data_IF_170327539432
#
_entry.id   IF_170327539432
#
_cell.length_a   1.000
_cell.length_b   1.000
_cell.length_c   1.000
_cell.angle_alpha   90.00
_cell.angle_beta   90.00
_cell.angle_gamma   90.00
#
_symmetry.space_group_name_H-M   'P 1'
#
loop_
_entity.id
_entity.type
_entity.pdbx_description
1 polymer ?
#
# COMPACT_ATOMS: atom_id res chain seq x y z
N UNK A 1 4.72 -9.25 3.53
CA UNK A 1 3.19 -10.02 4.06
C UNK A 1 2.43 -8.90 3.44
N UNK A 2 1.16 -9.07 2.91
CA UNK A 2 0.14 -8.66 2.54
C UNK A 2 -1.07 -8.42 3.79
N UNK A 3 -1.59 -7.52 4.30
CA UNK A 3 -2.26 -7.63 5.37
C UNK A 3 -3.53 -6.68 4.78
N UNK A 4 -4.77 -7.22 5.20
CA UNK A 4 -6.45 -6.10 5.18
C UNK A 4 -5.70 -5.06 4.97
N UNK A 5 -5.00 -4.40 6.12
CA UNK A 5 -5.17 -2.98 6.26
C UNK A 5 -3.80 -2.53 4.98
N UNK A 6 -3.08 -3.27 4.49
CA UNK A 6 -2.54 -3.07 3.25
C UNK A 6 -3.64 -2.93 1.80
N UNK A 7 -4.08 -4.24 1.68
CA UNK A 7 -5.35 -4.11 0.68
C UNK A 7 -6.34 -3.01 0.63
N UNK A 8 -6.66 -2.38 2.20
CA UNK A 8 -7.61 -1.36 2.48
C UNK A 8 -6.74 -0.05 1.48
N UNK A 9 -5.22 -0.14 1.85
CA UNK A 9 -4.63 1.01 0.58
C UNK A 9 -4.77 1.01 -0.41
N UNK A 10 -4.56 -0.22 -1.46
CA UNK A 10 -4.30 -0.88 -2.60
C UNK A 10 -5.82 -0.12 -3.02
N UNK A 11 -6.63 -0.92 -2.31
CA UNK A 11 -8.48 -0.20 -2.91
C UNK A 11 -8.73 1.56 -2.46
N UNK A 12 -8.14 2.09 -1.74
CA UNK A 12 -8.54 3.49 -1.77
C UNK A 12 -7.32 4.05 -2.88
N UNK A 13 -6.63 3.50 -2.91
CA UNK A 13 -6.10 4.60 -4.43
C UNK A 13 -6.06 3.61 -5.79
N UNK A 14 -7.08 3.28 -5.98
CA UNK A 14 -8.04 2.60 -6.71
C UNK A 14 -8.88 3.62 -7.08
N UNK A 15 -9.20 3.66 -5.82
CA UNK A 15 -11.02 3.99 -6.24
C UNK A 15 -11.37 5.93 -6.03
N UNK A 16 -10.00 6.49 -5.35
CA UNK A 16 -9.82 7.75 -5.09
C UNK A 16 -8.43 8.00 -5.66
N UNK A 17 -8.78 9.29 -6.09
CA UNK A 17 -7.23 9.94 -6.15
C UNK A 17 -7.14 10.73 -4.33
N UNK A 18 -5.75 10.39 -4.15
CA UNK A 18 -5.44 11.14 -3.20
C UNK A 18 -4.06 12.40 -3.35
N UNK A 19 -4.23 13.13 -3.05
CA UNK A 19 -2.65 14.18 -3.22
C UNK A 19 -1.62 13.86 -2.34
N UNK A 20 -1.69 13.04 -1.32
CA UNK A 20 -0.68 12.80 -0.95
C UNK A 20 -0.81 11.74 0.84
N UNK A 21 0.15 11.11 1.43
CA UNK A 21 0.56 10.28 2.49
C UNK A 21 -0.81 10.62 3.79
N UNK A 22 -0.51 11.94 3.77
CA UNK A 22 -1.13 12.44 5.57
C UNK A 22 -2.75 12.63 4.48
N UNK A 23 -2.99 12.57 3.49
CA UNK A 23 -4.73 12.99 3.21
C UNK A 23 -5.66 11.36 3.12
N UNK A 24 -4.34 10.20 2.40
CA UNK A 24 -4.60 9.25 2.60
C UNK A 24 -5.14 8.78 4.25
N UNK A 25 -4.47 8.94 4.92
CA UNK A 25 -4.02 8.52 6.36
C UNK A 25 -5.53 9.43 7.32
N UNK A 26 -5.69 10.33 6.53
CA UNK A 26 -7.04 11.13 7.09
C UNK A 26 -8.09 10.33 6.91
N UNK A 27 -8.19 10.50 5.19
CA UNK A 27 -9.39 9.59 4.95
C UNK A 27 -9.88 7.83 5.36
N UNK A 28 -8.85 7.00 5.76
CA UNK A 28 -9.01 5.64 6.46
C UNK A 28 -9.20 5.93 7.65
N UNK A 29 -9.18 7.06 8.77
CA UNK A 29 -8.96 7.84 10.14
C UNK A 29 -7.73 6.79 10.74
N UNK A 30 -6.63 6.97 9.99
CA UNK A 30 -5.42 6.11 10.38
C UNK A 30 -4.30 7.31 10.93
N UNK A 31 -3.29 6.40 11.97
CA UNK A 31 -2.05 7.36 12.03
C UNK A 31 -1.25 7.53 10.93
N UNK A 32 -0.87 8.80 10.83
CA UNK A 32 0.43 8.53 8.95
C UNK A 32 1.32 8.07 9.45
N UNK A 33 2.06 7.55 10.61
CA UNK A 33 3.13 6.82 10.59
C UNK A 33 3.11 5.41 10.27
N UNK A 34 1.73 4.71 11.19
CA UNK A 34 1.47 3.51 10.39
C UNK A 34 0.99 3.61 8.92
N UNK A 35 0.52 4.36 8.30
CA UNK A 35 -0.04 4.18 7.09
C UNK A 35 1.55 4.58 6.06
N UNK A 36 2.35 5.42 6.33
CA UNK A 36 3.45 5.50 5.82
C UNK A 36 4.75 4.12 5.58
N UNK A 37 4.24 3.69 6.45
CA UNK A 37 5.03 2.15 6.95
C UNK A 37 4.14 1.28 6.08
N UNK A 38 3.47 1.25 6.24
CA UNK A 38 2.51 0.41 5.01
C UNK A 38 2.47 0.55 3.47
N UNK A 39 2.94 1.77 3.43
CA UNK A 39 2.93 2.01 1.89
C UNK A 39 4.50 1.85 1.53
N UNK A 40 5.19 1.84 2.41
CA UNK A 40 6.89 1.80 2.30
C UNK A 40 6.54 0.10 1.89
N UNK A 41 6.32 -1.15 2.73
CA UNK A 41 6.50 -1.83 2.24
C UNK A 41 5.95 -2.33 0.92
N UNK A 42 4.91 -1.73 0.13
CA UNK A 42 3.72 -1.42 -1.02
C UNK A 42 5.11 -1.13 -2.02
N UNK A 43 5.64 -0.15 -1.72
CA UNK A 43 6.80 0.31 -2.29
C UNK A 43 7.78 -0.46 -2.51
N UNK A 44 8.49 -0.83 -1.93
CA UNK A 44 9.38 -1.63 -1.70
C UNK A 44 8.87 -3.37 -2.65
N UNK A 45 7.52 -3.59 -2.57
CA UNK A 45 7.25 -4.93 -3.25
C UNK A 45 6.98 -4.58 -4.62
N UNK A 46 6.71 -3.14 -5.25
CA UNK A 46 6.83 -2.45 -6.65
C UNK A 46 5.24 -2.35 -6.77
N UNK A 47 4.36 -2.44 -5.65
CA UNK A 47 3.11 -2.48 -6.09
C UNK A 47 1.98 -0.57 -5.72
N UNK A 48 3.05 0.24 -5.01
CA UNK A 48 2.98 1.75 -5.74
C UNK A 48 4.04 2.30 -5.47
N UNK A 49 4.11 3.43 -5.79
CA UNK A 49 4.75 4.45 -6.56
C UNK A 49 4.48 5.71 -5.78
N UNK A 50 5.67 6.83 -5.80
CA UNK A 50 5.15 8.25 -5.54
C UNK A 50 5.79 8.88 -6.49
N UNK A 51 4.35 9.66 -6.68
CA UNK A 51 4.35 10.66 -7.66
C UNK A 51 4.96 12.28 -6.76
N UNK A 52 5.61 13.45 -7.58
CA UNK A 52 5.63 14.43 -6.87
C UNK A 52 4.91 15.39 -6.86
N UNK A 53 4.22 15.80 -5.70
CA UNK A 53 3.17 16.65 -5.62
C UNK A 53 3.26 18.09 -5.02
N UNK A 54 4.29 18.53 -5.50
CA UNK A 54 5.02 20.10 -5.00
C UNK A 54 6.00 20.04 -3.50
N UNK A 55 5.47 19.91 -2.83
CA UNK A 55 5.76 19.38 -1.32
C UNK A 55 5.91 18.04 -0.76
N UNK A 56 4.91 17.89 -1.22
CA UNK A 56 4.09 15.79 -1.21
C UNK A 56 4.42 15.26 -1.65
N UNK A 57 4.71 14.29 -1.47
CA UNK A 57 4.92 13.02 -2.18
C UNK A 57 3.04 12.20 -1.99
N UNK A 58 3.13 11.72 -3.34
CA UNK A 58 1.95 11.75 -3.51
C UNK A 58 1.53 10.01 -4.00
N UNK A 59 1.33 9.23 -3.06
CA UNK A 59 1.08 7.61 -3.01
C UNK A 59 0.44 7.40 -4.70
N UNK A 60 0.76 6.68 -5.55
CA UNK A 60 0.20 5.93 -6.74
C UNK A 60 0.33 4.46 -6.84
N UNK A 61 -0.53 4.23 -7.35
CA UNK A 61 -0.51 2.33 -7.68
C UNK A 61 0.34 2.38 -8.88
N UNK A 62 1.92 1.48 -9.08
CA UNK A 62 2.51 1.46 -9.97
C UNK A 62 2.54 0.91 -11.77
N UNK A 63 0.99 0.16 -11.06
CA UNK A 63 0.61 -0.20 -12.20
C UNK A 63 -0.75 -0.07 -12.37
N UNK A 64 -1.39 -0.02 -13.81
CA UNK A 64 -2.62 0.17 -13.98
C UNK A 64 -3.74 -1.10 -13.51
N UNK A 65 -3.16 -2.18 -13.22
CA UNK A 65 -3.95 -3.45 -12.75
C UNK A 65 -3.04 -4.26 -11.81
N UNK A 66 -2.96 -3.88 -10.60
CA UNK A 66 -2.82 -4.70 -9.31
C UNK A 66 -3.48 -5.71 -9.27
N UNK A 67 -2.98 -7.23 -9.08
CA UNK A 67 -3.98 -8.62 -8.21
C UNK A 67 -3.14 -9.11 -7.15
N UNK A 68 -4.43 -8.91 -6.04
CA UNK A 68 -3.76 -9.08 -4.92
C UNK A 68 -4.58 -10.29 -4.75
N UNK A 69 -4.48 -11.87 -4.13
CA UNK A 69 -4.80 -13.17 -3.85
C UNK A 69 -4.32 -13.31 -2.83
N UNK A 70 -4.73 -13.97 -1.68
CA UNK A 70 -4.03 -14.11 -0.35
C UNK A 70 -3.85 -15.66 -1.15
N UNK A 71 -2.31 -16.28 -1.30
CA UNK A 71 -1.86 -17.18 -1.09
C UNK A 71 -1.29 -17.94 -0.21
N UNK A 72 -2.21 -19.19 0.16
CA UNK A 72 -2.00 -20.57 1.15
C UNK A 72 -0.49 -20.97 1.14
N UNK A 73 0.05 -20.38 2.07
CA UNK A 73 1.26 -20.75 1.97
C UNK A 73 1.39 -22.34 3.14
N UNK A 74 1.48 -23.37 2.28
CA UNK A 74 1.37 -24.55 3.18
C UNK A 74 2.25 -25.07 3.54
N UNK A 75 3.10 -24.29 4.58
CA UNK A 75 4.78 -24.91 4.92
C UNK A 75 4.40 -25.80 5.32
N UNK A 76 5.34 -27.11 4.67
CA UNK A 76 6.44 -27.51 5.25
C UNK A 76 7.48 -27.22 5.46
N UNK A 77 7.60 -27.15 6.79
CA UNK A 77 9.03 -26.51 7.36
C UNK A 77 10.20 -27.86 6.97
N UNK A 78 10.96 -27.68 6.22
CA UNK A 78 11.83 -28.25 5.44
C UNK A 78 13.10 -27.99 7.13
N UNK A 79 13.06 -28.68 7.89
CA UNK A 79 13.91 -28.73 9.00
C UNK A 79 14.89 -29.09 8.54
N UNK A 80 16.49 -28.83 8.29
CA UNK A 80 17.44 -29.24 8.06
C UNK A 80 18.43 -30.25 8.92
#
# INVERSE_FOLDING_TARGET
MLTEKRVELIDHLTTAEVSSVRELARRLDRDVSIVSRDLDVLFEAGVVDYEDNGRAKRPVLAHDTVLVEPVVFDGAVFEH
#
